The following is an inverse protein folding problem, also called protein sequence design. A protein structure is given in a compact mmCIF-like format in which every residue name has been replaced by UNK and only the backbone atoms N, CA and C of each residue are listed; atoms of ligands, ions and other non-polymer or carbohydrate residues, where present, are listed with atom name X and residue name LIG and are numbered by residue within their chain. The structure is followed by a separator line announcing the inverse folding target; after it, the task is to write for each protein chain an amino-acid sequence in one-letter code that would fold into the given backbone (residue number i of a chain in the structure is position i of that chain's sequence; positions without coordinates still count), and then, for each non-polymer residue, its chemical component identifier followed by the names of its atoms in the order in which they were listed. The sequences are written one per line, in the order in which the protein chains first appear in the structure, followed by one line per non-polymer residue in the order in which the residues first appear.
data_IF_302032838203
#
_entry.id   IF_302032838203
#
_cell.length_a   1.000
_cell.length_b   1.000
_cell.length_c   1.000
_cell.angle_alpha   90.00
_cell.angle_beta   90.00
_cell.angle_gamma   90.00
#
_symmetry.space_group_name_H-M   'P 1'
#
loop_
_entity.id
_entity.type
_entity.pdbx_description
1 polymer ?
#
# COMPACT_ATOMS: atom_id res chain seq x y z
N UNK A 1 -13.41 18.50 13.42
CA UNK A 1 -13.87 16.69 13.85
C UNK A 1 -15.83 16.11 13.34
N UNK A 2 -15.23 14.64 12.97
CA UNK A 2 -16.01 14.03 12.26
C UNK A 2 -17.84 14.56 12.61
N UNK A 3 -18.78 14.71 11.84
CA UNK A 3 -20.53 15.12 12.62
C UNK A 3 -20.92 13.68 13.02
N UNK A 4 -20.63 12.82 12.31
CA UNK A 4 -21.49 11.40 12.71
C UNK A 4 -20.07 10.36 13.33
N UNK A 5 -19.77 10.20 14.35
CA UNK A 5 -18.73 8.51 14.55
C UNK A 5 -19.32 7.69 14.31
N UNK A 6 -18.16 6.54 13.67
CA UNK A 6 -18.46 5.22 13.31
C UNK A 6 -19.24 5.41 14.76
N UNK A 7 -20.18 4.21 14.72
CA UNK A 7 -20.96 3.45 15.67
C UNK A 7 -19.93 2.33 15.97
N UNK A 8 -20.09 1.62 17.14
CA UNK A 8 -18.94 0.74 18.33
C UNK A 8 -18.78 -0.45 17.45
N UNK A 9 -20.59 -0.74 17.26
CA UNK A 9 -20.07 -1.91 16.10
C UNK A 9 -19.67 -1.98 14.73
N UNK A 10 -19.87 -1.05 13.82
CA UNK A 10 -19.06 -0.75 12.76
C UNK A 10 -17.75 -0.69 12.67
N UNK A 11 -16.82 -0.01 13.80
CA UNK A 11 -15.63 0.00 14.11
C UNK A 11 -15.33 -1.44 14.21
N UNK A 12 -15.76 -2.48 15.22
CA UNK A 12 -15.74 -3.54 15.61
C UNK A 12 -15.22 -4.56 14.68
N UNK A 13 -16.55 -4.22 13.50
CA UNK A 13 -16.54 -4.92 11.90
C UNK A 13 -15.91 -5.02 10.88
N UNK A 14 -15.72 -3.68 11.04
CA UNK A 14 -14.00 -2.99 9.84
C UNK A 14 -12.65 -4.08 10.49
N UNK A 15 -12.22 -3.78 11.77
CA UNK A 15 -11.24 -4.46 12.55
C UNK A 15 -11.08 -5.87 12.40
N UNK A 16 -12.57 -6.22 12.51
CA UNK A 16 -12.46 -7.85 12.15
C UNK A 16 -11.88 -8.46 10.65
N UNK A 17 -12.72 -7.43 9.93
CA UNK A 17 -12.40 -7.73 8.57
C UNK A 17 -11.17 -7.26 8.06
N UNK A 18 -10.41 -6.76 8.75
CA UNK A 18 -9.01 -5.96 8.19
C UNK A 18 -8.01 -7.43 9.21
N UNK A 19 -8.17 -7.48 10.15
CA UNK A 19 -7.36 -8.68 10.88
C UNK A 19 -7.50 -10.10 10.37
N UNK A 20 -8.54 -10.32 9.16
CA UNK A 20 -9.00 -11.48 8.83
C UNK A 20 -8.60 -11.56 7.16
N UNK A 21 -8.12 -10.71 6.69
CA UNK A 21 -8.24 -10.40 5.44
C UNK A 21 -6.78 -10.59 4.72
N UNK A 22 -6.66 -11.78 3.97
CA UNK A 22 -5.76 -12.43 3.20
C UNK A 22 -6.10 -12.82 1.59
N UNK A 23 -5.12 -12.33 0.72
CA UNK A 23 -5.39 -12.57 -0.64
C UNK A 23 -3.89 -12.57 -1.36
N UNK A 24 -2.90 -13.30 -0.51
CA UNK A 24 -1.48 -13.60 -0.64
C UNK A 24 -1.51 -14.30 -2.12
N UNK A 25 -2.11 -15.49 -1.88
CA UNK A 25 -2.19 -16.78 -2.87
C UNK A 25 -3.02 -16.11 -3.90
N UNK A 26 -3.71 -14.80 -4.26
CA UNK A 26 -4.18 -14.68 -5.67
C UNK A 26 -2.90 -13.25 -6.04
N UNK A 27 -2.14 -12.31 -5.70
CA UNK A 27 -1.26 -11.99 -5.93
C UNK A 27 -0.59 -12.03 -7.43
N UNK A 28 -0.29 -13.55 -7.54
CA UNK A 28 0.28 -14.58 -8.93
C UNK A 28 -0.24 -14.15 -10.13
N UNK A 29 -1.89 -13.76 -9.65
CA UNK A 29 -2.63 -13.59 -10.85
C UNK A 29 -3.08 -12.55 -11.43
N UNK A 30 -1.95 -11.65 -10.59
CA UNK A 30 -2.09 -9.64 -11.49
C UNK A 30 -0.96 -9.57 -12.27
N UNK A 31 -1.93 -9.74 -13.71
CA UNK A 31 -0.69 -9.73 -14.73
C UNK A 31 -0.62 -7.89 -15.43
N UNK A 32 -1.60 -7.14 -14.82
CA UNK A 32 -0.70 -6.19 -14.86
C UNK A 32 0.52 -5.47 -14.05
N UNK A 33 1.33 -4.30 -15.08
CA UNK A 33 2.58 -3.90 -14.69
C UNK A 33 1.77 -3.11 -13.12
N UNK A 34 2.87 -3.22 -12.20
CA UNK A 34 2.27 -2.96 -10.44
C UNK A 34 3.44 -2.24 -9.90
N UNK A 35 3.16 -1.37 -9.14
CA UNK A 35 4.23 -0.55 -8.64
C UNK A 35 3.44 -0.98 -6.82
N UNK A 36 4.84 -1.26 -6.03
CA UNK A 36 4.25 -1.25 -4.72
C UNK A 36 4.90 -0.51 -3.61
N UNK A 37 4.73 1.02 -3.04
CA UNK A 37 4.75 2.31 -2.75
C UNK A 37 4.67 1.45 -1.22
N UNK A 38 5.54 1.88 -0.59
CA UNK A 38 5.84 1.48 0.80
C UNK A 38 6.88 2.46 2.26
N UNK A 39 6.62 3.00 3.29
CA UNK A 39 7.38 3.85 4.18
C UNK A 39 8.51 2.53 5.12
N UNK A 40 9.68 2.89 4.82
CA UNK A 40 10.73 2.06 5.26
C UNK A 40 10.08 2.25 7.26
N UNK A 41 9.99 3.12 8.02
CA UNK A 41 9.74 3.59 8.91
C UNK A 41 7.91 3.18 9.34
N UNK A 42 7.39 2.77 8.67
CA UNK A 42 6.08 2.16 9.12
C UNK A 42 6.17 1.02 10.02
N UNK A 43 5.52 2.12 11.31
CA UNK A 43 4.91 1.09 12.70
C UNK A 43 3.90 0.36 12.49
N UNK A 44 2.91 0.86 11.87
CA UNK A 44 1.27 0.37 11.63
C UNK A 44 1.39 -0.55 10.77
N UNK A 45 2.19 -0.77 9.64
CA UNK A 45 2.67 -1.93 8.78
C UNK A 45 3.70 -2.22 8.86
N UNK A 46 4.40 -3.73 8.98
CA UNK A 46 6.01 -3.78 8.53
C UNK A 46 6.43 -3.89 7.06
N UNK A 47 7.57 -3.06 6.95
CA UNK A 47 7.72 -2.64 5.11
C UNK A 47 7.96 -3.99 4.66
N UNK A 48 8.44 -5.15 5.72
CA UNK A 48 8.67 -6.56 4.79
C UNK A 48 6.96 -7.13 3.82
N UNK A 49 6.09 -6.85 4.30
CA UNK A 49 4.93 -6.79 4.07
C UNK A 49 4.78 -6.34 2.06
N UNK A 50 5.48 -5.82 1.92
CA UNK A 50 5.67 -4.95 1.06
C UNK A 50 6.42 -5.26 -0.13
N UNK A 51 7.87 -6.01 0.42
CA UNK A 51 8.68 -6.76 -0.34
C UNK A 51 8.10 -8.26 -0.63
N UNK A 52 7.47 -8.81 0.49
CA UNK A 52 6.44 -10.19 -0.15
C UNK A 52 5.36 -10.17 -0.78
N UNK A 53 4.99 -8.91 -1.09
CA UNK A 53 3.64 -8.60 -1.73
C UNK A 53 4.50 -8.09 -3.53
N UNK A 54 5.41 -7.63 -3.30
CA UNK A 54 6.37 -6.93 -5.19
C UNK A 54 7.08 -8.29 -5.37
N UNK A 55 7.16 -9.55 -4.59
CA UNK A 55 7.75 -10.69 -4.61
C UNK A 55 6.99 -12.08 -5.48
N UNK A 56 5.83 -11.41 -4.88
CA UNK A 56 4.27 -12.90 -5.13
C UNK A 56 3.62 -12.28 -6.75
N UNK A 57 3.95 -10.77 -7.52
CA UNK A 57 3.21 -10.45 -8.57
C UNK A 57 4.23 -10.04 -9.38
N UNK A 58 4.18 -11.15 -10.83
CA UNK A 58 5.06 -10.95 -11.46
C UNK A 58 5.80 -9.59 -12.23
N UNK A 59 5.26 -8.72 -12.70
CA UNK A 59 5.52 -7.85 -13.32
C UNK A 59 5.90 -6.67 -12.15
N UNK A 60 6.12 -6.78 -10.55
CA UNK A 60 5.67 -5.72 -9.75
C UNK A 60 6.82 -4.88 -9.56
N UNK A 61 7.61 -3.86 -9.39
CA UNK A 61 8.08 -2.65 -9.09
C UNK A 61 8.19 -2.53 -7.84
N UNK A 62 9.26 -2.39 -6.46
CA UNK A 62 8.79 -1.94 -5.26
C UNK A 62 9.54 -0.88 -4.86
N UNK A 63 9.10 0.00 -4.37
CA UNK A 63 9.99 1.55 -3.95
C UNK A 63 9.36 1.36 -2.48
N UNK A 64 10.73 1.63 -1.56
CA UNK A 64 10.94 1.94 -0.11
C UNK A 64 10.91 3.57 -0.01
N UNK A 65 10.30 4.18 0.98
CA UNK A 65 10.59 5.72 0.84
C UNK A 65 10.84 5.49 2.72
N UNK A 66 12.56 5.87 2.37
CA UNK A 66 13.48 6.48 3.64
C UNK A 66 12.20 7.86 3.96
N UNK A 67 12.59 7.53 5.02
CA UNK A 67 11.93 9.07 6.42
C UNK A 67 10.43 8.95 6.47
N UNK A 68 10.09 7.72 5.71
CA UNK A 68 8.24 7.67 5.79
C UNK A 68 8.07 6.56 6.58
N UNK A 69 6.83 6.53 7.36
CA UNK A 69 6.13 5.74 7.91
C UNK A 69 4.84 5.72 6.77
N UNK A 70 3.89 5.09 7.42
CA UNK A 70 2.50 4.54 6.97
C UNK A 70 1.95 5.21 5.89
N UNK A 71 1.74 6.61 6.12
CA UNK A 71 1.25 7.72 5.72
C UNK A 71 2.25 8.41 4.45
N UNK A 72 2.72 8.13 3.43
CA UNK A 72 3.55 8.27 2.69
C UNK A 72 3.16 9.70 2.02
N UNK A 73 1.76 10.00 1.87
CA UNK A 73 1.32 11.30 1.38
C UNK A 73 1.31 12.33 2.11
N UNK A 74 1.19 11.80 3.55
CA UNK A 74 1.74 13.05 4.45
C UNK A 74 3.12 13.41 4.72
N UNK A 75 4.09 12.78 4.26
CA UNK A 75 5.71 12.94 4.72
C UNK A 75 6.33 13.33 3.52
N UNK A 76 5.71 12.99 2.19
CA UNK A 76 6.43 13.39 0.92
C UNK A 76 5.53 13.18 -0.28
N UNK A 77 4.20 13.97 -0.41
CA UNK A 77 3.25 14.11 -1.43
C UNK A 77 3.86 14.40 -2.77
N UNK A 78 4.81 15.26 -2.99
CA UNK A 78 5.51 15.30 -3.99
C UNK A 78 5.83 14.19 -5.00
N UNK A 79 7.19 13.96 -4.29
CA UNK A 79 7.87 12.64 -4.29
C UNK A 79 7.39 11.14 -4.52
N UNK A 80 5.80 11.27 -3.90
CA UNK A 80 5.27 10.21 -3.87
C UNK A 80 4.24 10.73 -5.22
N UNK A 81 4.33 11.65 -5.53
CA UNK A 81 3.44 11.82 -7.20
C UNK A 81 4.10 12.02 -8.21
N UNK A 82 5.51 12.32 -8.24
CA UNK A 82 6.23 11.88 -9.19
C UNK A 82 6.28 10.44 -9.18
N UNK A 83 6.88 9.48 -8.67
CA UNK A 83 7.31 8.01 -8.43
C UNK A 83 5.85 7.79 -9.03
N UNK A 84 4.76 7.75 -8.98
CA UNK A 84 3.83 7.35 -9.38
C UNK A 84 3.15 7.90 -11.24
N UNK A 85 3.24 8.88 -11.28
CA UNK A 85 3.54 9.66 -12.44
C UNK A 85 4.73 8.85 -13.64
N UNK A 86 6.12 8.61 -13.09
CA UNK A 86 6.73 7.71 -13.98
C UNK A 86 6.25 6.48 -14.07
N UNK A 87 5.71 6.04 -13.09
CA UNK A 87 4.70 4.50 -13.52
C UNK A 87 4.39 4.67 -14.52
N UNK A 88 3.27 5.58 -14.41
CA UNK A 88 2.04 5.36 -15.04
C UNK A 88 2.47 5.82 -16.75
N UNK A 89 3.81 6.95 -16.78
CA UNK A 89 4.30 6.96 -18.27
C UNK A 89 5.24 6.20 -18.73
N UNK A 90 5.57 5.41 -17.72
CA UNK A 90 6.04 4.00 -18.75
C UNK A 90 6.04 2.94 -18.95
N UNK A 91 4.23 2.90 -18.17
CA UNK A 91 3.64 1.68 -18.01
C UNK A 91 2.69 1.79 -19.42
N UNK A 92 2.23 2.73 -20.03
CA UNK A 92 1.61 2.45 -21.47
C UNK A 92 2.53 2.29 -22.83
N UNK A 93 3.05 1.04 -22.88
CA UNK A 93 2.90 0.40 -23.88
C UNK A 93 1.91 -0.14 -24.44
#
# INVERSE_FOLDING_TARGET
MLKAPITPKAYQRQINTLLKFNTGRRLKNIDAPTLVLHGKEDILLPPENAEIIADKIPDAKLKLFDGCGHALFSHKPEHLSEVVMDFLNNSSG
#
